data_IF_807106357004
#
_entry.id   IF_807106357004
#
_cell.length_a   1.000
_cell.length_b   1.000
_cell.length_c   1.000
_cell.angle_alpha   90.00
_cell.angle_beta   90.00
_cell.angle_gamma   90.00
#
_symmetry.space_group_name_H-M   'P 1'
#
loop_
_entity.id
_entity.type
_entity.pdbx_description
1 polymer ?
#
# COMPACT_ATOMS: atom_id res chain seq x y z
N UNK A 1 0.57 -16.27 -16.77
CA UNK A 1 -0.19 -16.30 -15.76
C UNK A 1 -1.83 -15.02 -16.06
N UNK A 2 -2.86 -15.40 -15.75
CA UNK A 2 -3.47 -14.56 -15.61
C UNK A 2 -3.17 -12.92 -14.44
N UNK A 3 -3.86 -12.16 -15.11
CA UNK A 3 -3.49 -11.08 -14.19
C UNK A 3 -4.71 -11.20 -12.78
N UNK A 4 -5.21 -11.90 -13.08
CA UNK A 4 -6.68 -12.53 -11.88
C UNK A 4 -6.16 -13.42 -11.31
N UNK A 5 -5.19 -14.00 -11.29
CA UNK A 5 -4.73 -15.03 -10.99
C UNK A 5 -4.26 -14.86 -9.43
N UNK A 6 -4.56 -15.77 -8.25
CA UNK A 6 -4.66 -15.37 -6.80
C UNK A 6 -3.06 -15.50 -6.24
N UNK A 7 -2.58 -14.19 -6.04
CA UNK A 7 -0.96 -14.02 -5.37
C UNK A 7 -1.34 -14.19 -3.81
N UNK A 8 -0.36 -14.77 -3.20
CA UNK A 8 0.20 -14.99 -1.99
C UNK A 8 1.09 -13.83 -1.54
N UNK A 9 1.46 -13.22 -0.56
CA UNK A 9 1.72 -12.45 0.09
C UNK A 9 3.63 -13.15 0.41
N UNK A 10 4.34 -12.61 -0.07
CA UNK A 10 5.36 -13.42 -0.01
C UNK A 10 6.18 -12.59 1.57
N UNK A 11 6.24 -12.80 2.34
CA UNK A 11 6.39 -12.12 3.24
C UNK A 11 7.93 -12.44 3.96
N UNK A 12 8.76 -11.55 4.02
CA UNK A 12 10.24 -11.74 4.43
C UNK A 12 10.78 -12.95 3.18
N UNK A 13 10.10 -12.83 2.13
CA UNK A 13 11.30 -12.93 0.78
C UNK A 13 11.67 -12.05 -0.25
N UNK A 14 9.84 -11.84 -0.54
CA UNK A 14 10.17 -11.10 -1.76
C UNK A 14 9.09 -10.11 -1.85
N UNK A 15 8.92 -9.01 -0.73
CA UNK A 15 7.38 -8.20 -0.77
C UNK A 15 7.61 -7.25 -0.46
N UNK A 16 7.10 -6.36 -0.37
CA UNK A 16 7.02 -4.60 0.11
C UNK A 16 7.77 -4.44 1.36
N UNK A 17 6.93 -5.38 2.25
CA UNK A 17 7.91 -5.11 3.92
C UNK A 17 9.32 -5.30 3.61
N UNK A 18 10.43 -6.11 2.59
CA UNK A 18 11.51 -6.32 2.56
C UNK A 18 12.35 -5.41 2.11
N UNK A 19 11.83 -4.23 1.80
CA UNK A 19 12.50 -3.36 0.95
C UNK A 19 13.35 -1.98 1.53
N UNK A 20 13.12 -1.86 2.70
CA UNK A 20 13.51 -1.04 3.35
C UNK A 20 14.53 -1.68 4.44
N UNK A 21 14.08 -2.45 4.60
CA UNK A 21 15.48 -3.90 5.89
C UNK A 21 16.29 -4.13 4.60
N UNK A 22 16.26 -4.36 3.75
CA UNK A 22 17.34 -5.05 2.34
C UNK A 22 18.04 -3.32 1.95
N UNK A 23 17.76 -2.31 2.35
CA UNK A 23 17.94 -0.98 1.73
C UNK A 23 18.89 -0.30 3.15
N UNK A 24 18.50 -0.62 4.31
CA UNK A 24 18.81 -0.24 5.60
C UNK A 24 20.68 -0.93 6.00
N UNK A 25 20.23 -2.59 5.20
CA UNK A 25 21.17 -3.09 5.67
C UNK A 25 22.95 -2.70 4.39
N UNK A 26 22.28 -2.19 3.44
CA UNK A 26 23.38 -1.47 2.57
C UNK A 26 23.85 -0.01 3.34
N UNK A 27 23.33 0.25 3.70
CA UNK A 27 23.27 2.03 4.70
C UNK A 27 24.21 1.20 5.69
N UNK A 28 24.34 0.17 6.42
CA UNK A 28 25.07 -0.32 7.72
C UNK A 28 24.56 -0.27 8.88
N UNK A 29 23.13 -0.38 8.72
CA UNK A 29 21.89 0.03 9.90
C UNK A 29 21.99 -1.29 10.63
N UNK A 30 22.61 -1.69 11.72
CA UNK A 30 22.50 -3.21 12.12
C UNK A 30 21.21 -3.74 12.50
N UNK A 31 21.75 -4.76 12.45
CA UNK A 31 20.02 -6.02 12.71
C UNK A 31 19.03 -5.99 11.64
N UNK A 32 19.72 -5.48 10.40
CA UNK A 32 18.94 -5.75 9.08
C UNK A 32 19.92 -6.82 8.19
N UNK A 33 19.20 -7.03 7.38
CA UNK A 33 19.80 -8.15 5.90
C UNK A 33 19.39 -7.90 4.61
N UNK A 34 20.63 -7.86 3.55
CA UNK A 34 20.05 -8.12 2.39
C UNK A 34 19.49 -9.01 2.13
N UNK A 35 17.87 -9.13 2.06
CA UNK A 35 17.28 -10.87 1.43
C UNK A 35 16.82 -10.42 0.08
N UNK A 36 16.12 -9.28 -0.48
CA UNK A 36 16.37 -9.11 -1.74
C UNK A 36 17.84 -9.40 -2.63
N UNK A 37 19.10 -9.16 -2.36
CA UNK A 37 20.15 -9.07 -2.77
C UNK A 37 19.98 -7.98 -3.76
N UNK A 38 19.81 -6.80 -3.50
CA UNK A 38 20.15 -5.04 -4.17
C UNK A 38 21.25 -4.92 -4.95
N UNK A 39 22.49 -5.85 -4.47
CA UNK A 39 23.66 -5.45 -5.10
C UNK A 39 24.14 -3.87 -5.38
N UNK A 40 23.89 -3.64 -3.97
CA UNK A 40 23.82 -1.94 -4.13
C UNK A 40 25.82 -1.78 -3.26
N UNK A 41 26.53 -2.37 -3.84
CA UNK A 41 28.31 -1.84 -2.73
C UNK A 41 28.61 -1.00 -3.70
N UNK A 42 28.74 -0.26 -2.12
CA UNK A 42 29.62 1.19 -2.37
C UNK A 42 28.95 1.84 -1.92
N UNK A 43 26.98 1.79 -2.22
CA UNK A 43 26.09 2.88 -1.98
C UNK A 43 25.63 3.42 -0.77
N UNK A 44 26.11 4.76 -0.93
CA UNK A 44 25.93 5.34 1.04
C UNK A 44 24.70 6.29 0.74
N UNK A 45 24.13 6.13 -0.24
CA UNK A 45 22.70 6.97 -0.17
C UNK A 45 21.38 6.14 -0.95
N UNK A 46 20.36 5.79 -0.37
CA UNK A 46 19.57 5.25 -0.60
C UNK A 46 18.25 6.15 -1.29
N UNK A 47 17.91 6.55 -2.44
CA UNK A 47 16.28 7.13 -2.15
C UNK A 47 15.36 5.85 -2.48
N UNK A 48 14.07 6.05 -1.82
CA UNK A 48 13.47 4.86 -2.56
C UNK A 48 11.96 5.98 -2.33
N UNK A 49 11.53 5.50 -3.60
CA UNK A 49 10.24 6.17 -4.92
C UNK A 49 9.58 5.18 -4.67
N UNK A 50 8.33 5.80 -4.18
CA UNK A 50 7.02 4.47 -4.34
C UNK A 50 5.81 5.27 -5.02
N UNK A 51 5.68 4.81 -5.93
CA UNK A 51 4.36 5.54 -6.87
C UNK A 51 3.37 4.55 -6.60
N UNK A 52 2.13 5.26 -5.92
CA UNK A 52 0.82 4.41 -5.85
C UNK A 52 -0.05 3.87 -6.80
N UNK A 53 -0.12 2.93 -6.89
CA UNK A 53 -1.33 2.10 -7.83
C UNK A 53 -0.33 1.86 -9.03
N UNK A 54 1.21 1.96 -8.94
CA UNK A 54 1.84 1.19 -10.07
C UNK A 54 2.10 -0.11 -9.71
N UNK A 55 1.39 -0.94 -10.08
CA UNK A 55 1.30 -2.34 -9.75
C UNK A 55 2.33 -2.49 -11.50
N UNK A 56 2.78 -4.13 -11.24
CA UNK A 56 3.22 -4.62 -12.17
C UNK A 56 2.95 -4.55 -13.39
N UNK A 57 1.39 -5.35 -13.65
CA UNK A 57 0.56 -4.96 -14.67
C UNK A 57 0.56 -3.65 -15.22
N UNK A 58 0.73 -2.49 -15.24
CA UNK A 58 0.50 -1.56 -14.78
C UNK A 58 1.56 -1.02 -15.96
N UNK A 59 2.68 -1.50 -15.41
CA UNK A 59 4.13 -0.63 -16.30
C UNK A 59 3.71 -1.25 -17.93
N UNK A 60 3.18 -1.75 -18.78
CA UNK A 60 3.06 -2.04 -20.21
C UNK A 60 2.23 -1.51 -20.69
N UNK A 61 1.23 -0.66 -19.84
CA UNK A 61 0.20 0.45 -20.13
C UNK A 61 0.51 1.62 -20.06
N UNK A 62 1.41 2.11 -18.99
CA UNK A 62 1.88 3.07 -18.91
C UNK A 62 3.56 3.19 -19.67
N UNK A 63 3.78 2.52 -20.16
CA UNK A 63 5.54 2.23 -21.05
C UNK A 63 5.43 3.78 -22.13
N UNK A 64 3.96 3.43 -23.15
CA UNK A 64 4.22 4.58 -24.18
C UNK A 64 4.39 6.10 -23.55
N UNK A 65 3.84 6.35 -22.55
CA UNK A 65 3.74 7.51 -21.77
C UNK A 65 4.95 7.68 -20.91
N UNK A 66 5.73 6.74 -20.58
CA UNK A 66 6.84 6.48 -19.42
C UNK A 66 7.50 5.91 -19.75
N UNK A 67 8.59 6.90 -20.61
CA UNK A 67 10.06 5.80 -21.05
C UNK A 67 11.01 5.81 -20.57
N UNK A 68 10.99 6.46 -19.73
CA UNK A 68 12.39 6.24 -18.24
C UNK A 68 11.74 4.98 -17.10
N UNK A 69 10.59 4.99 -16.64
CA UNK A 69 9.69 4.05 -16.59
C UNK A 69 10.14 3.08 -17.05
N UNK A 70 9.71 2.69 -18.39
CA UNK A 70 9.69 1.47 -19.12
C UNK A 70 11.56 1.15 -19.30
N UNK A 71 12.56 1.98 -19.76
CA UNK A 71 14.02 1.63 -19.66
C UNK A 71 14.18 0.96 -18.55
N UNK A 72 13.58 1.70 -17.18
CA UNK A 72 14.23 1.07 -15.62
C UNK A 72 13.66 -0.44 -15.30
N UNK A 73 12.53 -0.47 -15.94
CA UNK A 73 11.45 -1.94 -15.76
C UNK A 73 12.29 -3.13 -16.75
N UNK A 74 13.00 -2.68 -17.67
CA UNK A 74 13.74 -3.30 -19.21
C UNK A 74 15.02 -3.80 -18.70
N UNK A 75 15.48 -2.94 -17.80
CA UNK A 75 17.16 -3.14 -17.23
C UNK A 75 17.24 -3.44 -15.79
N UNK A 76 16.15 -4.13 -15.03
CA UNK A 76 16.41 -3.99 -13.53
C UNK A 76 14.77 -4.82 -13.18
N UNK A 77 14.51 -5.63 -14.15
CA UNK A 77 12.82 -6.24 -13.71
C UNK A 77 12.85 -7.18 -12.98
N UNK A 78 11.96 -6.59 -11.52
CA UNK A 78 12.42 -7.33 -10.51
C UNK A 78 10.57 -7.39 -9.76
N UNK A 79 9.82 -8.12 -9.84
CA UNK A 79 8.25 -8.45 -9.61
C UNK A 79 8.48 -9.20 -8.20
N UNK A 80 7.67 -8.04 -7.18
CA UNK A 80 8.08 -8.73 -5.25
C UNK A 80 6.25 -7.86 -5.43
N UNK A 81 6.34 -8.80 -3.74
CA UNK A 81 4.77 -8.72 -3.60
C UNK A 81 4.49 -8.08 -2.98
N UNK A 82 3.04 -7.16 -2.91
CA UNK A 82 2.71 -6.43 -1.86
C UNK A 82 2.18 -6.95 -0.61
N UNK A 83 1.47 -7.00 0.74
CA UNK A 83 0.85 -7.54 1.26
C UNK A 83 -0.54 -7.57 1.28
N UNK A 84 -1.09 -7.90 2.39
CA UNK A 84 -2.86 -8.45 2.20
C UNK A 84 -3.50 -7.44 3.17
N UNK A 85 -4.70 -6.60 3.19
CA UNK A 85 -5.00 -6.19 1.90
C UNK A 85 -3.94 -5.48 0.91
N UNK A 86 -4.11 -5.45 -0.11
CA UNK A 86 -3.22 -5.01 -1.32
C UNK A 86 -3.59 -3.25 -1.31
N UNK A 87 -3.65 -2.55 -0.16
CA UNK A 87 -3.86 -0.98 0.26
C UNK A 87 -3.14 -0.13 0.53
N UNK A 88 -2.95 1.15 -0.16
CA UNK A 88 -2.36 1.93 0.39
C UNK A 88 -1.57 2.20 1.79
N UNK A 89 -2.63 2.37 3.12
CA UNK A 89 -2.53 2.79 4.33
C UNK A 89 -1.64 1.20 4.62
N UNK A 90 -2.20 -0.25 4.31
CA UNK A 90 -1.79 -1.54 4.98
C UNK A 90 -0.10 -1.05 4.78
N UNK A 91 0.22 -1.42 3.46
CA UNK A 91 1.63 -1.08 2.29
C UNK A 91 2.40 -0.51 2.57
N UNK A 92 1.64 1.18 3.07
CA UNK A 92 2.74 2.05 3.45
C UNK A 92 3.43 1.60 4.79
N UNK A 93 2.27 1.38 5.55
CA UNK A 93 3.37 0.69 7.27
C UNK A 93 3.95 -0.46 7.46
N UNK A 94 3.40 -1.44 6.49
CA UNK A 94 4.88 -2.46 6.03
C UNK A 94 5.97 -1.90 5.90
N UNK A 95 5.80 -1.02 4.62
CA UNK A 95 6.80 -0.91 4.26
C UNK A 95 7.72 -0.20 5.51
N UNK A 96 7.20 1.18 6.21
CA UNK A 96 7.53 1.26 7.15
C UNK A 96 8.25 1.20 8.43
N UNK A 97 8.22 -0.22 8.59
CA UNK A 97 7.89 -1.07 9.91
C UNK A 97 8.63 -2.31 9.52
N UNK A 98 8.69 -2.56 8.02
CA UNK A 98 9.39 -3.94 7.75
C UNK A 98 8.77 -5.28 8.52
N UNK A 99 7.32 -5.44 8.84
CA UNK A 99 6.80 -6.12 9.77
C UNK A 99 5.76 -6.17 8.80
N UNK A 100 5.00 -7.77 8.78
CA UNK A 100 3.52 -7.79 7.77
C UNK A 100 2.08 -6.79 8.48
N UNK A 101 1.26 -6.97 8.12
CA UNK A 101 0.01 -5.60 8.06
C UNK A 101 -0.48 -6.33 9.65
N UNK A 102 -0.20 -7.69 10.15
CA UNK A 102 -1.50 -8.39 11.36
C UNK A 102 -0.22 -8.19 12.35
N UNK A 103 1.17 -7.49 12.12
CA UNK A 103 1.91 -7.86 12.73
C UNK A 103 1.73 -5.93 13.07
N UNK A 104 1.48 -4.94 12.67
CA UNK A 104 1.54 -3.76 13.08
C UNK A 104 0.42 -3.24 13.14
N UNK A 105 -0.53 -4.07 12.93
CA UNK A 105 -2.23 -4.05 12.79
C UNK A 105 -3.26 -2.48 11.69
N UNK A 106 -1.89 -2.14 11.28
CA UNK A 106 -3.26 -1.29 9.98
C UNK A 106 -3.57 -2.20 8.86
N UNK A 107 -4.79 -2.63 9.15
CA UNK A 107 -5.18 -4.01 8.22
C UNK A 107 -6.12 -3.92 7.20
N UNK A 108 -5.95 -2.83 6.48
CA UNK A 108 -7.35 -2.28 5.77
C UNK A 108 -7.11 -0.58 5.50
N UNK A 109 -8.04 -0.06 4.38
CA UNK A 109 -8.44 1.18 4.17
C UNK A 109 -9.15 1.67 5.27
N UNK A 110 -10.57 0.92 5.65
CA UNK A 110 -11.23 1.54 6.73
C UNK A 110 -11.25 0.13 7.80
N UNK A 111 -11.07 0.18 9.04
CA UNK A 111 -11.57 -0.64 10.14
C UNK A 111 -12.39 -0.17 10.82
N UNK A 112 -12.99 -0.79 11.52
CA UNK A 112 -13.62 -0.70 12.99
C UNK A 112 -12.25 -0.67 14.21
N UNK A 113 -12.98 0.35 14.88
CA UNK A 113 -12.25 0.79 16.21
C UNK A 113 -12.90 -0.68 17.05
N UNK A 114 -11.82 -1.16 17.61
CA UNK A 114 -13.05 -2.39 18.23
C UNK A 114 -13.58 -2.02 19.86
N UNK A 115 -14.61 -2.48 19.76
CA UNK A 115 -15.60 -2.20 21.16
C UNK A 115 -16.28 -0.97 21.03
N UNK A 116 -16.37 -0.65 19.54
CA UNK A 116 -17.20 0.38 19.11
C UNK A 116 -17.94 0.35 17.60
N UNK A 117 -18.93 1.54 17.53
CA UNK A 117 -19.34 1.47 16.05
C UNK A 117 -19.08 1.83 14.88
N UNK A 118 -17.53 2.55 15.52
CA UNK A 118 -17.04 3.80 14.60
C UNK A 118 -15.88 2.79 13.89
N UNK A 119 -15.68 3.38 12.65
CA UNK A 119 -14.55 2.85 11.61
C UNK A 119 -13.62 4.14 10.96
N UNK A 120 -12.31 3.78 11.50
CA UNK A 120 -11.65 4.36 11.26
C UNK A 120 -11.51 4.08 9.73
N UNK A 121 -10.65 5.61 8.90
CA UNK A 121 -10.36 5.43 7.60
C UNK A 121 -9.28 6.34 7.85
N UNK A 122 -7.85 5.38 7.51
CA UNK A 122 -6.47 5.80 7.78
C UNK A 122 -6.32 6.75 6.71
N UNK A 123 -6.65 7.26 5.60
CA UNK A 123 -6.22 8.24 4.87
C UNK A 123 -6.78 9.39 5.86
N UNK A 124 -7.99 9.34 6.54
CA UNK A 124 -8.69 10.89 7.35
C UNK A 124 -8.04 11.22 8.86
N UNK A 125 -7.38 9.96 9.12
CA UNK A 125 -6.79 9.79 10.64
C UNK A 125 -5.78 11.01 10.50
N UNK A 126 -5.85 11.29 11.77
CA UNK A 126 -5.01 12.61 12.39
C UNK A 126 -4.16 12.17 14.23
N UNK A 127 -5.47 12.32 15.18
CA UNK A 127 -4.51 11.95 16.28
C UNK A 127 -5.54 10.72 17.28
N UNK A 128 -6.80 10.43 16.89
CA UNK A 128 -7.66 9.64 17.32
C UNK A 128 -8.31 8.26 16.77
N UNK A 129 -7.69 6.75 16.83
CA UNK A 129 -7.13 6.48 18.44
C UNK A 129 -5.22 7.36 18.12
N UNK A 130 -5.15 7.33 19.10
CA UNK A 130 -3.41 7.64 19.18
C UNK A 130 -2.33 6.89 18.27
N UNK A 131 -2.06 7.28 17.19
CA UNK A 131 -0.93 6.49 15.90
C UNK A 131 -0.22 5.72 16.53
N UNK A 132 0.78 5.80 17.48
CA UNK A 132 1.59 5.24 17.89
C UNK A 132 1.26 4.03 18.76
N UNK A 133 -0.21 4.28 20.04
CA UNK A 133 -0.50 3.19 20.40
C UNK A 133 -1.13 2.11 19.28
N UNK A 134 -1.90 3.01 18.52
CA UNK A 134 -2.66 2.13 17.59
C UNK A 134 -1.93 0.95 16.30
N UNK A 135 -0.57 1.65 16.45
CA UNK A 135 0.09 1.11 15.81
C UNK A 135 2.21 0.95 16.36
N UNK A 136 2.18 0.46 17.45
CA UNK A 136 3.30 0.23 18.50
C UNK A 136 4.65 -0.32 17.76
N UNK A 137 4.55 -0.88 16.44
CA UNK A 137 5.82 -1.35 15.62
C UNK A 137 6.76 -0.60 15.68
N UNK A 138 8.45 -0.33 16.06
CA UNK A 138 9.22 0.88 15.78
C UNK A 138 9.05 1.02 14.51
N UNK A 139 9.17 2.48 13.79
CA UNK A 139 9.19 2.43 11.80
C UNK A 139 10.59 2.21 11.88
N UNK A 140 11.37 1.84 10.82
CA UNK A 140 12.10 1.39 10.00
C UNK A 140 13.53 3.15 10.51
N UNK A 141 12.45 4.16 10.29
CA UNK A 141 13.10 5.36 10.54
C UNK A 141 13.70 5.60 11.41
N UNK A 142 12.58 5.28 12.94
CA UNK A 142 13.28 5.58 14.35
C UNK A 142 14.49 4.77 14.51
N UNK A 143 14.53 3.60 14.15
CA UNK A 143 15.78 2.46 13.93
C UNK A 143 16.63 3.05 13.35
N UNK A 144 16.51 3.68 12.09
CA UNK A 144 18.00 4.14 11.38
C UNK A 144 18.18 5.44 12.07
N UNK A 145 17.06 6.42 12.65
CA UNK A 145 17.86 7.68 13.17
C UNK A 145 18.77 7.85 14.23
N UNK A 146 18.40 6.34 14.70
CA UNK A 146 18.76 5.94 16.33
C UNK A 146 20.13 5.60 15.80
N UNK A 147 20.98 5.64 14.96
CA UNK A 147 22.41 4.76 14.83
C UNK A 147 22.68 5.96 13.82
N UNK A 148 22.59 7.18 13.88
CA UNK A 148 22.81 8.53 13.65
C UNK A 148 22.98 8.64 11.61
N UNK A 149 22.11 7.79 11.03
CA UNK A 149 21.71 7.84 9.61
C UNK A 149 20.47 8.79 9.69
N UNK A 150 20.98 9.92 8.31
CA UNK A 150 19.92 10.54 7.89
C UNK A 150 18.55 10.30 7.16
N UNK A 151 17.75 10.60 8.03
CA UNK A 151 16.68 9.61 7.49
C UNK A 151 15.10 10.69 7.31
N UNK A 152 14.82 10.30 5.95
CA UNK A 152 13.54 11.45 5.66
C UNK A 152 12.25 10.92 4.91
N UNK A 153 11.34 11.43 4.90
CA UNK A 153 10.49 11.31 3.39
C UNK A 153 9.90 12.61 3.23
N UNK A 154 9.97 12.76 1.82
CA UNK A 154 9.46 13.72 0.85
C UNK A 154 7.90 13.41 0.69
N UNK A 155 7.22 13.89 0.73
CA UNK A 155 5.53 14.01 0.69
C UNK A 155 4.80 15.08 1.10
N UNK A 156 3.53 15.33 0.67
CA UNK A 156 2.56 16.37 0.57
C UNK A 156 2.58 16.77 1.97
N UNK A 157 2.52 18.32 2.03
CA UNK A 157 2.36 19.06 3.42
C UNK A 157 1.32 18.29 4.25
N UNK A 158 -0.27 18.26 3.53
CA UNK A 158 -1.28 17.84 4.41
C UNK A 158 -1.54 16.61 5.18
N UNK A 159 -0.40 15.43 4.46
CA UNK A 159 -0.01 14.48 5.26
C UNK A 159 1.08 14.44 6.14
N UNK A 160 1.83 15.80 6.33
CA UNK A 160 2.86 15.72 7.66
C UNK A 160 2.17 15.36 8.86
N UNK A 161 1.41 15.54 9.56
CA UNK A 161 0.56 15.55 11.08
C UNK A 161 -0.31 14.36 10.82
N UNK A 162 0.29 13.66 9.58
CA UNK A 162 -1.24 12.73 9.66
C UNK A 162 -1.20 11.51 10.59
N UNK A 163 -1.77 10.56 10.92
CA UNK A 163 -1.72 9.30 11.91
C UNK A 163 -1.16 8.32 11.35
N UNK A 164 -1.44 8.29 9.66
CA UNK A 164 -0.81 7.34 9.10
C UNK A 164 0.51 7.42 8.56
N UNK A 165 0.99 8.84 8.60
CA UNK A 165 2.12 9.63 8.67
C UNK A 165 2.97 8.96 9.89
N UNK A 166 2.34 9.42 10.98
CA UNK A 166 2.98 8.34 12.05
C UNK A 166 3.45 7.10 12.46
N UNK A 167 2.60 6.55 11.88
CA UNK A 167 1.90 5.05 11.73
C UNK A 167 3.51 4.66 11.33
N UNK A 168 3.58 5.18 9.95
CA UNK A 168 4.46 4.82 8.92
C UNK A 168 6.09 5.12 9.36
N UNK A 169 6.11 6.43 9.24
CA UNK A 169 7.01 6.97 9.31
C UNK A 169 7.59 8.16 10.46
N UNK A 170 6.88 7.84 11.14
CA UNK A 170 7.48 8.72 12.42
C UNK A 170 9.46 8.56 12.70
N UNK A 171 10.04 9.29 13.28
CA UNK A 171 11.38 9.28 13.42
C UNK A 171 12.08 9.82 11.84
N UNK A 172 11.40 9.88 11.10
CA UNK A 172 11.88 10.71 9.58
C UNK A 172 12.00 12.27 9.85
N UNK A 173 12.85 13.32 9.21
CA UNK A 173 12.89 14.00 8.88
C UNK A 173 11.45 14.48 7.51
N UNK A 174 10.64 15.33 7.97
CA UNK A 174 9.52 15.57 6.78
C UNK A 174 9.89 16.56 6.29
N UNK A 175 9.91 16.59 4.40
CA UNK A 175 10.03 17.45 3.59
C UNK A 175 8.93 17.26 3.22
N UNK A 176 8.25 18.70 3.00
CA UNK A 176 6.93 19.04 2.29
C UNK A 176 7.05 19.28 0.44
N UNK A 177 6.13 18.37 -0.42
CA UNK A 177 6.80 18.40 -1.33
C UNK A 177 5.44 18.01 -2.43
N UNK A 178 4.71 19.40 -2.84
CA UNK A 178 3.14 19.40 -3.60
C UNK A 178 3.21 18.87 -4.92
N UNK A 179 4.20 18.56 -5.84
CA UNK A 179 4.19 18.01 -7.17
C UNK A 179 5.07 17.57 -7.67
N UNK A 180 5.40 16.83 -8.71
CA UNK A 180 6.66 16.10 -9.01
C UNK A 180 8.08 16.72 -8.98
N UNK A 181 8.54 18.16 -8.96
CA UNK A 181 9.47 18.48 -9.50
C UNK A 181 9.86 18.75 -7.87
N UNK A 182 9.00 19.56 -6.90
CA UNK A 182 8.75 19.70 -5.40
C UNK A 182 9.70 18.31 -4.94
N UNK A 183 8.37 17.08 -5.14
CA UNK A 183 9.22 15.96 -4.82
C UNK A 183 10.37 15.29 -4.84
N UNK A 184 10.76 15.63 -6.25
CA UNK A 184 11.93 15.14 -7.11
C UNK A 184 13.14 16.18 -5.89
N UNK A 185 12.90 17.01 -6.25
CA UNK A 185 13.74 17.97 -5.40
C UNK A 185 13.85 17.66 -4.03
N UNK A 186 12.79 17.67 -3.12
CA UNK A 186 12.96 17.03 -1.92
C UNK A 186 13.63 15.62 -1.70
N UNK A 187 13.32 14.74 -2.37
CA UNK A 187 14.28 13.62 -2.13
C UNK A 187 15.33 13.62 -2.44
N UNK A 188 16.01 14.57 -3.61
CA UNK A 188 17.29 14.65 -3.37
C UNK A 188 18.08 15.66 -2.61
N UNK A 189 17.35 16.51 -2.01
CA UNK A 189 17.90 17.31 -0.84
C UNK A 189 18.37 16.34 0.24
N UNK A 190 18.06 15.21 0.29
CA UNK A 190 17.32 14.18 1.37
C UNK A 190 18.51 13.33 1.58
N UNK A 191 19.15 13.03 -0.11
CA UNK A 191 20.02 12.20 -0.18
C UNK A 191 21.33 13.15 0.28
N UNK A 192 21.74 14.18 0.17
CA UNK A 192 22.94 15.23 0.08
C UNK A 192 23.75 15.08 -0.68
N UNK A 193 24.91 16.20 -0.91
CA UNK A 193 25.97 16.03 -1.85
C UNK A 193 27.22 14.59 -1.67
N UNK A 194 27.79 14.19 -2.41
CA UNK A 194 28.77 13.20 -2.64
C UNK A 194 29.58 13.30 -1.36
N UNK A 195 30.04 12.61 -0.73
CA UNK A 195 30.76 13.34 0.80
C UNK A 195 29.97 13.53 2.17
N UNK A 196 28.42 14.40 2.21
CA UNK A 196 27.53 14.01 2.77
C UNK A 196 27.62 12.45 3.53
N UNK A 197 27.13 12.46 4.95
CA UNK A 197 27.06 11.32 5.39
C UNK A 197 26.14 10.55 5.12
N UNK A 198 25.97 8.98 5.19
CA UNK A 198 25.12 8.08 4.52
C UNK A 198 23.83 8.58 5.01
N UNK A 199 22.65 8.68 3.29
CA UNK A 199 21.34 8.32 4.23
C UNK A 199 20.01 7.71 3.46
N UNK A 200 19.13 7.80 4.17
CA UNK A 200 17.73 7.22 3.02
C UNK A 200 16.84 8.27 3.07
N UNK A 201 16.29 8.59 1.89
CA UNK A 201 15.44 9.53 1.56
C UNK A 201 14.08 8.27 0.84
N UNK A 202 12.83 8.27 1.56
CA UNK A 202 11.77 8.38 1.21
C UNK A 202 10.72 8.87 0.03
N UNK A 203 10.36 8.78 -0.56
CA UNK A 203 9.15 10.11 -1.85
C UNK A 203 8.38 8.79 -1.66
N UNK A 204 6.91 9.47 -1.82
CA UNK A 204 5.72 9.07 -2.08
C UNK A 204 4.88 9.72 -3.09
N UNK A 205 4.56 9.27 -4.26
CA UNK A 205 4.02 10.13 -5.70
C UNK A 205 2.36 9.00 -5.45
N UNK A 206 1.14 9.86 -5.17
CA UNK A 206 -0.10 9.54 -5.18
C UNK A 206 -0.61 9.44 -6.51
N UNK A 207 -0.14 10.04 -7.09
CA UNK A 207 -1.63 10.55 -8.36
C UNK A 207 -1.85 9.60 -9.28
N UNK A 208 -1.15 8.74 -9.70
CA UNK A 208 -1.16 7.73 -10.40
C UNK A 208 -2.55 6.99 -10.43
N UNK A 209 -2.27 6.15 -8.62
CA UNK A 209 -3.63 5.51 -8.18
C UNK A 209 -5.21 6.34 -8.27
N UNK A 210 -4.62 7.83 -7.51
CA UNK A 210 -5.89 8.92 -8.09
C UNK A 210 -6.86 8.78 -9.38
N UNK A 211 -5.99 9.13 -10.45
CA UNK A 211 -6.06 9.64 -11.20
C UNK A 211 -6.74 8.14 -12.02
N UNK A 212 -6.87 6.88 -11.60
CA UNK A 212 -7.05 5.55 -11.98
C UNK A 212 -8.14 5.23 -11.18
N UNK A 213 -8.46 5.26 -10.13
CA UNK A 213 -9.58 5.77 -9.15
C UNK A 213 -10.81 6.13 -9.79
N UNK A 214 -10.09 8.00 -10.33
CA UNK A 214 -11.35 8.82 -10.87
C UNK A 214 -11.40 8.45 -12.14
N UNK A 215 -10.76 8.13 -12.73
CA UNK A 215 -11.09 7.81 -14.08
C UNK A 215 -10.51 6.74 -14.93
N UNK A 216 -10.15 5.84 -14.31
CA UNK A 216 -9.87 4.43 -14.73
C UNK A 216 -8.45 4.27 -15.47
N UNK A 217 -7.99 2.92 -15.23
CA UNK A 217 -6.43 2.96 -15.90
C UNK A 217 -6.76 2.76 -17.23
N UNK A 218 -5.81 3.76 -17.86
CA UNK A 218 -5.53 3.57 -19.28
C UNK A 218 -6.33 4.99 -19.81
N UNK A 219 -7.25 5.88 -19.26
CA UNK A 219 -7.68 7.26 -19.37
C UNK A 219 -6.21 7.83 -19.52
N UNK A 220 -7.24 8.98 -20.56
CA UNK A 220 -6.37 9.89 -20.78
C UNK A 220 -5.79 10.50 -19.75
N UNK A 221 -6.31 11.02 -18.86
CA UNK A 221 -5.78 11.48 -16.94
C UNK A 221 -4.95 10.32 -16.48
N UNK A 222 -5.39 9.19 -16.48
CA UNK A 222 -4.71 8.34 -15.77
C UNK A 222 -3.01 8.24 -16.74
N UNK A 223 -3.40 8.36 -18.28
CA UNK A 223 -1.95 8.49 -19.14
C UNK A 223 -1.50 9.57 -18.73
N UNK A 224 -1.30 11.13 -18.48
CA UNK A 224 -1.05 12.58 -17.81
C UNK A 224 -0.01 11.80 -16.81
N UNK A 225 -1.16 11.26 -15.89
CA UNK A 225 -0.30 11.01 -14.63
C UNK A 225 0.62 10.40 -14.40
N UNK A 226 0.65 9.24 -15.43
CA UNK A 226 2.09 8.47 -16.06
C UNK A 226 3.52 9.52 -16.81
N UNK A 227 2.55 9.97 -17.37
CA UNK A 227 3.45 11.07 -18.26
C UNK A 227 4.88 12.01 -16.51
N UNK A 228 3.94 12.40 -15.77
CA UNK A 228 4.14 12.70 -14.46
C UNK A 228 5.57 12.22 -13.49
N UNK A 229 4.98 10.75 -13.31
CA UNK A 229 5.23 9.68 -13.24
C UNK A 229 6.57 9.33 -13.78
N UNK A 230 6.99 9.36 -15.00
CA UNK A 230 8.33 10.00 -15.74
C UNK A 230 9.57 10.90 -15.54
N UNK A 231 8.61 11.97 -15.57
CA UNK A 231 9.37 12.90 -15.35
C UNK A 231 10.06 13.14 -13.82
N UNK A 232 8.72 12.78 -13.30
CA UNK A 232 9.65 12.50 -11.65
C UNK A 232 10.95 11.03 -11.40
N UNK A 233 10.64 10.60 -12.39
CA UNK A 233 12.01 9.17 -12.08
C UNK A 233 13.40 10.26 -13.19
N UNK A 234 12.66 10.77 -14.08
CA UNK A 234 14.11 11.14 -15.04
C UNK A 234 14.67 12.44 -13.66
N UNK A 235 14.20 12.86 -13.04
CA UNK A 235 14.47 14.18 -12.51
C UNK A 235 15.16 13.79 -11.29
N UNK A 236 14.88 12.64 -11.00
CA UNK A 236 15.27 11.81 -9.49
C UNK A 236 16.84 11.35 -10.21
N UNK A 237 16.60 10.37 -11.52
CA UNK A 237 17.65 10.16 -11.55
C UNK A 237 18.66 11.03 -12.34
N UNK A 238 18.78 11.77 -13.21
CA UNK A 238 19.92 12.58 -12.89
C UNK A 238 20.18 13.26 -12.31
N UNK A 239 19.29 13.46 -11.08
CA UNK A 239 20.05 14.08 -10.31
C UNK A 239 20.72 12.83 -9.09
N UNK A 240 20.88 11.87 -9.02
CA UNK A 240 21.70 10.89 -7.95
C UNK A 240 22.83 11.53 -8.05
N UNK A 241 23.84 11.53 -6.64
CA UNK A 241 24.93 11.13 -6.81
C UNK A 241 25.63 9.86 -6.73
N UNK A 242 26.73 9.99 -7.36
CA UNK A 242 27.94 8.93 -7.48
C UNK A 242 27.61 7.49 -6.82
N UNK A 243 27.25 8.01 -5.83
CA UNK A 243 27.14 6.99 -4.50
C UNK A 243 26.25 6.53 -3.82
N UNK A 244 25.60 6.57 -5.09
CA UNK A 244 23.52 6.91 -4.65
C UNK A 244 22.75 5.81 -5.01
N UNK A 245 21.84 5.30 -4.79
CA UNK A 245 20.96 4.61 -5.79
C UNK A 245 19.62 4.97 -5.48
N UNK A 246 18.49 4.51 -6.19
CA UNK A 246 17.06 4.85 -6.38
C UNK A 246 16.67 3.58 -6.84
N UNK A 247 15.53 3.03 -5.46
CA UNK A 247 15.05 2.06 -5.43
C UNK A 247 13.26 2.58 -6.02
N UNK A 248 12.67 2.17 -7.00
CA UNK A 248 11.15 2.42 -7.09
C UNK A 248 10.59 1.18 -7.20
N UNK A 249 9.49 1.37 -6.02
CA UNK A 249 8.42 0.45 -6.33
C UNK A 249 6.48 1.00 -5.65
N UNK A 250 6.01 -0.08 -5.33
CA UNK A 250 4.58 0.62 -5.45
C UNK A 250 4.19 0.17 -4.34
N UNK A 251 2.84 0.43 -3.70
CA UNK A 251 2.02 0.23 -2.53
C UNK A 251 1.14 -1.27 -3.21
N UNK A 252 0.78 -1.52 -4.49
CA UNK A 252 -0.10 -2.28 -5.01
C UNK A 252 -0.19 -1.89 -6.70
N UNK A 253 -0.88 -2.69 -7.28
CA UNK A 253 -2.04 -2.29 -8.48
C UNK A 253 -3.04 -1.98 -8.34
N UNK A 254 -4.00 -2.03 -9.18
CA UNK A 254 -5.02 -1.30 -9.84
C UNK A 254 -5.63 -1.71 -10.78
N UNK A 255 -7.13 -1.96 -10.58
CA UNK A 255 -7.95 -2.72 -11.99
C UNK A 255 -9.52 -2.10 -11.73
N UNK A 256 -9.87 -1.81 -12.97
CA UNK A 256 -11.11 -1.49 -13.65
C UNK A 256 -12.38 -2.20 -12.85
N UNK A 257 -13.19 -1.80 -12.42
CA UNK A 257 -14.56 -2.62 -11.81
C UNK A 257 -15.67 -1.81 -12.68
N UNK A 258 -16.41 -3.14 -13.60
CA UNK A 258 -17.67 -2.55 -14.27
C UNK A 258 -18.33 -2.72 -13.44
N UNK A 259 -19.99 -1.62 -13.20
CA UNK A 259 -20.50 -1.18 -12.73
C UNK A 259 -21.31 -2.42 -12.73
N UNK A 260 -21.56 -3.26 -13.77
CA UNK A 260 -22.58 -4.58 -13.43
C UNK A 260 -21.56 -5.59 -12.29
N UNK A 261 -20.51 -5.53 -11.73
CA UNK A 261 -19.92 -6.36 -11.47
C UNK A 261 -20.10 -5.73 -9.82
N UNK A 262 -20.75 -4.61 -9.52
CA UNK A 262 -20.75 -4.49 -8.17
C UNK A 262 -22.04 -4.75 -7.53
N UNK A 263 -21.76 -5.69 -6.95
CA UNK A 263 -23.27 -5.35 -5.43
C UNK A 263 -22.48 -4.23 -4.56
N UNK A 264 -24.25 -3.47 -4.09
CA UNK A 264 -24.47 -2.64 -3.66
C UNK A 264 -24.75 -3.27 -2.43
N UNK A 265 -24.04 -2.81 -1.14
CA UNK A 265 -24.53 -3.44 0.64
C UNK A 265 -25.60 -2.41 0.85
N UNK A 266 -25.89 -1.53 0.84
CA UNK A 266 -26.88 -0.55 1.03
C UNK A 266 -28.36 -0.42 0.25
N UNK A 267 -28.25 -0.78 -0.72
CA UNK A 267 -29.31 -1.75 -1.73
C UNK A 267 -30.00 -2.85 -1.43
N UNK A 268 -29.01 -4.02 -0.86
CA UNK A 268 -29.35 -5.24 -0.92
C UNK A 268 -29.84 -5.27 1.23
N UNK A 269 -31.07 -5.58 1.55
CA UNK A 269 -31.50 -5.70 2.87
C UNK A 269 -30.85 -6.88 3.24
N UNK A 270 -30.75 -8.05 2.22
CA UNK A 270 -29.82 -9.55 2.16
C UNK A 270 -28.66 -9.51 3.02
N UNK A 271 -27.66 -8.66 2.36
CA UNK A 271 -26.26 -7.92 2.77
C UNK A 271 -25.92 -7.40 4.10
N UNK A 272 -27.48 -6.18 4.65
CA UNK A 272 -27.00 -5.89 5.64
C UNK A 272 -27.68 -6.54 6.93
N UNK A 273 -28.33 -7.71 6.93
CA UNK A 273 -29.14 -8.77 7.82
C UNK A 273 -27.68 -9.01 8.78
N UNK A 274 -27.98 -8.54 9.72
CA UNK A 274 -27.10 -9.45 10.85
C UNK A 274 -25.49 -8.70 11.16
N UNK A 275 -25.30 -7.57 10.09
CA UNK A 275 -24.11 -6.78 10.43
C UNK A 275 -24.57 -5.84 11.00
N UNK A 276 -23.16 -5.43 11.80
CA UNK A 276 -22.98 -4.49 12.87
C UNK A 276 -22.75 -3.49 12.34
N UNK A 277 -21.53 -3.58 11.56
CA UNK A 277 -20.88 -2.78 11.59
C UNK A 277 -20.13 -3.41 9.58
N UNK A 278 -19.78 -2.55 8.52
CA UNK A 278 -19.15 -2.97 7.48
C UNK A 278 -18.02 -2.02 7.77
N UNK A 279 -16.73 -2.33 7.43
CA UNK A 279 -15.66 -1.71 7.30
C UNK A 279 -14.63 -2.40 6.03
N UNK A 280 -13.11 -1.86 6.01
CA UNK A 280 -12.69 -2.78 4.81
C UNK A 280 -12.33 -2.06 3.66
N UNK A 281 -12.58 -1.66 2.83
CA UNK A 281 -12.56 -1.49 1.40
C UNK A 281 -13.49 -2.29 0.31
N UNK A 282 -13.84 -2.00 -1.07
CA UNK A 282 -14.90 -2.55 -1.76
C UNK A 282 -14.28 -3.64 -2.21
N UNK A 283 -12.84 -4.64 -2.32
CA UNK A 283 -12.16 -5.16 -3.22
C UNK A 283 -12.30 -6.16 -2.07
N UNK A 284 -12.14 -5.87 -0.58
CA UNK A 284 -12.26 -6.95 0.84
C UNK A 284 -12.99 -6.30 1.87
N UNK A 285 -14.38 -6.93 2.21
CA UNK A 285 -15.10 -6.38 3.02
C UNK A 285 -14.80 -6.81 4.37
N UNK A 286 -15.06 -6.08 5.63
CA UNK A 286 -15.08 -7.17 6.83
C UNK A 286 -16.35 -6.46 7.39
N UNK A 287 -17.23 -7.88 7.87
CA UNK A 287 -18.11 -7.43 7.76
C UNK A 287 -18.24 -7.45 9.90
N UNK A 288 -18.58 -7.02 10.94
CA UNK A 288 -18.80 -6.98 12.41
C UNK A 288 -19.98 -7.47 12.48
N UNK A 289 -20.47 -8.73 12.92
CA UNK A 289 -21.68 -9.22 13.33
C UNK A 289 -22.01 -8.93 14.26
N UNK A 290 -23.85 -8.54 14.70
CA UNK A 290 -24.22 -9.11 15.58
C UNK A 290 -24.43 -10.01 16.63
N UNK A 291 -24.17 -10.12 17.75
CA UNK A 291 -23.76 -11.41 18.66
C UNK A 291 -25.14 -12.30 18.16
N UNK A 292 -24.43 -13.55 17.59
CA UNK A 292 -24.88 -14.80 17.48
C UNK A 292 -25.44 -14.74 15.92
N UNK A 293 -25.14 -13.88 14.94
CA UNK A 293 -25.66 -13.40 13.51
C UNK A 293 -24.30 -14.40 12.39
N UNK A 294 -23.11 -14.47 13.22
CA UNK A 294 -22.04 -14.64 12.26
C UNK A 294 -22.29 -15.67 10.88
N UNK A 295 -22.82 -16.99 11.40
CA UNK A 295 -23.00 -17.90 10.50
C UNK A 295 -24.17 -17.97 9.40
N UNK A 296 -25.20 -16.87 9.94
CA UNK A 296 -26.35 -16.38 9.01
C UNK A 296 -25.19 -15.20 8.14
N UNK A 297 -24.70 -14.31 8.48
CA UNK A 297 -24.17 -13.40 7.69
C UNK A 297 -23.41 -14.21 6.91
N UNK A 298 -22.65 -15.17 7.08
CA UNK A 298 -21.34 -15.86 6.10
C UNK A 298 -22.46 -16.79 5.21
N UNK A 299 -23.00 -17.31 5.65
CA UNK A 299 -24.19 -18.13 4.50
C UNK A 299 -25.08 -17.38 3.59
N UNK A 300 -25.46 -15.88 4.17
CA UNK A 300 -26.30 -14.89 3.03
C UNK A 300 -25.27 -14.53 2.09
N UNK A 301 -23.87 -14.17 2.77
CA UNK A 301 -22.79 -13.47 1.59
C UNK A 301 -22.10 -14.32 0.54
N UNK A 302 -21.80 -15.83 1.19
CA UNK A 302 -21.85 -16.69 0.38
C UNK A 302 -22.66 -17.03 -0.79
N UNK A 303 -24.31 -17.37 -0.20
CA UNK A 303 -25.12 -17.98 -1.36
C UNK A 303 -25.18 -16.22 -2.44
N UNK A 304 -25.15 -14.73 -1.87
CA UNK A 304 -25.05 -13.90 -2.48
C UNK A 304 -24.22 -13.40 -3.48
N UNK A 305 -23.21 -13.82 -3.29
CA UNK A 305 -22.29 -13.13 -3.87
C UNK A 305 -21.42 -14.30 -4.93
N UNK A 306 -21.53 -15.76 -4.55
CA UNK A 306 -21.47 -16.60 -5.35
C UNK A 306 -19.89 -16.82 -5.57
N UNK A 307 -19.48 -17.09 -6.84
CA UNK A 307 -18.31 -17.08 -7.89
C UNK A 307 -17.61 -15.79 -7.11
N UNK A 308 -18.28 -14.51 -7.26
CA UNK A 308 -17.65 -13.11 -7.23
C UNK A 308 -17.30 -13.00 -6.24
N UNK A 309 -16.53 -13.53 -4.76
CA UNK A 309 -16.13 -13.63 -3.81
C UNK A 309 -15.32 -14.65 -2.90
N UNK A 310 -14.63 -15.29 -2.42
CA UNK A 310 -14.21 -15.85 -1.21
C UNK A 310 -14.60 -14.98 0.16
N UNK A 311 -15.80 -15.83 0.73
CA UNK A 311 -16.51 -15.32 2.26
C UNK A 311 -15.92 -16.12 2.88
N UNK A 312 -15.54 -15.96 4.27
CA UNK A 312 -14.85 -16.76 5.08
C UNK A 312 -15.08 -16.21 6.73
N UNK A 313 -14.79 -17.09 7.36
CA UNK A 313 -14.85 -16.36 8.92
C UNK A 313 -13.10 -15.90 8.93
N UNK A 314 -13.03 -15.03 9.97
CA UNK A 314 -11.83 -14.31 10.30
C UNK A 314 -10.33 -14.94 10.44
N UNK A 315 -11.12 -16.21 11.50
CA UNK A 315 -10.10 -17.19 11.82
C UNK A 315 -9.39 -17.92 10.75
N UNK A 316 -10.56 -18.41 9.62
CA UNK A 316 -10.21 -19.01 8.25
C UNK A 316 -8.91 -18.06 7.56
N UNK A 317 -9.56 -17.06 7.40
CA UNK A 317 -8.54 -16.01 7.06
C UNK A 317 -6.87 -15.71 7.42
N UNK A 318 -6.82 -16.01 8.16
CA UNK A 318 -6.04 -15.64 9.44
C UNK A 318 -4.74 -16.83 9.37
N UNK A 319 -5.69 -17.96 9.29
CA UNK A 319 -5.05 -19.62 9.71
C UNK A 319 -4.64 -19.59 8.11
N UNK A 320 -4.53 -18.88 7.04
CA UNK A 320 -4.37 -19.30 5.51
C UNK A 320 -3.17 -18.12 5.56
N UNK A 321 -2.86 -17.24 6.40
CA UNK A 321 -1.37 -16.56 6.96
C UNK A 321 -1.64 -15.46 5.81
N UNK A 322 -2.40 -14.81 4.96
CA UNK A 322 -2.57 -13.61 4.59
C UNK A 322 -1.95 -12.25 4.98
N UNK A 323 -2.88 -11.92 6.40
CA UNK A 323 -2.32 -11.06 7.16
C UNK A 323 -0.60 -11.73 7.27
N UNK A 324 -0.12 -12.06 7.50
CA UNK A 324 1.02 -13.19 8.34
C UNK A 324 0.82 -12.66 9.92
N UNK A 325 1.58 -13.11 10.78
CA UNK A 325 1.22 -13.24 12.42
C UNK A 325 0.35 -12.14 12.69
N UNK A 326 -1.18 -12.59 13.19
CA UNK A 326 -1.79 -11.24 13.97
C UNK A 326 -1.89 -11.73 15.65
N UNK A 327 -1.42 -10.44 16.26
CA UNK A 327 -1.41 -10.83 17.68
C UNK A 327 -3.00 -10.35 18.11
N UNK A 328 -3.04 -10.40 19.43
CA UNK A 328 -4.62 -11.03 19.77
C UNK A 328 -5.22 -9.59 19.59
N UNK A 329 -4.06 -8.26 20.17
CA UNK A 329 -4.72 -7.07 20.47
C UNK A 329 -5.61 -6.84 19.06
N UNK A 330 -4.63 -7.00 17.83
CA UNK A 330 -5.46 -6.71 16.53
C UNK A 330 -6.98 -7.37 15.97
N UNK A 331 -6.98 -8.18 16.62
CA UNK A 331 -8.03 -9.17 15.64
C UNK A 331 -9.18 -8.99 15.58
N UNK A 332 -9.98 -7.85 16.67
CA UNK A 332 -10.85 -7.78 16.49
C UNK A 332 -11.03 -5.84 15.53
N UNK A 333 -9.55 -5.78 14.93
CA UNK A 333 -9.68 -4.67 13.65
C UNK A 333 -10.09 -5.74 12.35
N UNK A 334 -10.65 -6.82 12.39
CA UNK A 334 -10.64 -7.52 10.77
C UNK A 334 -12.08 -8.07 11.36
N UNK A 335 -13.29 -8.22 10.46
CA UNK A 335 -14.36 -8.30 10.77
C UNK A 335 -14.65 -9.70 10.42
N UNK A 336 -15.70 -9.77 11.54
CA UNK A 336 -15.97 -11.51 11.90
C UNK A 336 -16.06 -12.78 11.02
N UNK A 337 -16.91 -12.01 9.71
CA UNK A 337 -16.83 -12.47 8.19
C UNK A 337 -16.06 -11.30 7.39
N UNK A 338 -15.03 -12.27 6.64
CA UNK A 338 -14.35 -11.89 5.81
C UNK A 338 -14.82 -11.95 3.96
N UNK A 339 -14.68 -10.77 3.27
CA UNK A 339 -15.58 -10.97 2.01
C UNK A 339 -14.40 -10.89 1.70
N UNK A 340 -13.90 -11.19 -0.04
CA UNK A 340 -12.73 -10.91 -0.56
C UNK A 340 -12.88 -11.07 -2.61
N UNK A 341 -13.30 -9.99 -2.95
CA UNK A 341 -13.84 -10.51 -4.61
C UNK A 341 -12.87 -10.51 -5.74
N UNK A 342 -13.16 -11.85 -6.19
CA UNK A 342 -12.29 -12.39 -7.37
C UNK A 342 -12.70 -11.12 -8.46
N UNK A 343 -11.73 -11.46 -9.43
CA UNK A 343 -11.90 -11.21 -10.28
C UNK A 343 -11.77 -8.95 -10.61
N UNK A 344 -13.09 -8.67 -11.47
CA UNK A 344 -13.40 -7.37 -11.51
C UNK A 344 -14.69 -7.62 -10.58
N UNK A 345 -15.05 -8.31 -9.72
CA UNK A 345 -15.89 -7.82 -8.74
C UNK A 345 -15.22 -6.65 -7.41
N UNK A 346 -16.91 -6.11 -6.79
CA UNK A 346 -16.70 -5.54 -5.96
C UNK A 346 -18.43 -5.36 -5.22
N UNK A 347 -17.63 -5.25 -3.30
CA UNK A 347 -19.04 -4.84 -2.87
C UNK A 347 -19.19 -3.20 -2.44
N UNK A 348 -19.49 -2.66 -2.95
CA UNK A 348 -19.56 -1.09 -2.59
C UNK A 348 -20.75 -0.62 -1.39
N UNK A 349 -20.41 0.27 -1.05
CA UNK A 349 -21.54 0.51 0.14
C UNK A 349 -22.10 2.15 0.03
N UNK A 350 -22.36 2.90 -1.25
CA UNK A 350 -22.54 4.34 -1.12
C UNK A 350 -22.96 4.98 0.26
N UNK A 351 -23.85 4.21 0.86
CA UNK A 351 -24.33 5.45 2.19
C UNK A 351 -23.79 5.07 3.52
N UNK A 352 -23.55 3.59 3.37
CA UNK A 352 -22.59 3.45 4.87
C UNK A 352 -21.37 4.13 4.52
N UNK A 353 -20.90 4.22 3.34
CA UNK A 353 -19.51 5.40 2.98
C UNK A 353 -20.09 6.65 2.30
N UNK A 354 -18.86 6.97 2.32
CA UNK A 354 -19.09 8.47 1.57
C UNK A 354 -19.20 7.97 0.31
N UNK A 355 -20.38 8.57 -0.58
CA UNK A 355 -20.97 8.18 -1.96
C UNK A 355 -19.99 8.40 -3.03
N UNK A 356 -18.95 9.34 -3.21
CA UNK A 356 -17.93 9.57 -3.99
C UNK A 356 -17.25 8.24 -4.13
N UNK A 357 -16.71 7.45 -3.40
CA UNK A 357 -16.08 6.07 -2.97
C UNK A 357 -16.63 4.74 -4.03
N UNK A 358 -18.23 5.11 -3.58
CA UNK A 358 -18.94 4.01 -4.86
C UNK A 358 -19.05 4.44 -6.14
N UNK A 359 -18.67 5.92 -6.77
CA UNK A 359 -18.42 6.07 -8.12
C UNK A 359 -16.83 5.69 -8.55
N UNK A 360 -16.31 5.73 -7.81
CA UNK A 360 -14.98 5.38 -8.25
C UNK A 360 -15.05 4.39 -9.64
N UNK A 361 -14.42 4.21 -9.89
CA UNK A 361 -13.68 3.54 -11.49
C UNK A 361 -12.80 2.14 -11.36
N UNK A 362 -11.75 2.74 -10.89
CA UNK A 362 -10.39 1.21 -10.91
C UNK A 362 -10.68 1.23 -9.35
N UNK A 363 -10.29 0.58 -8.49
CA UNK A 363 -10.11 -0.14 -7.45
C UNK A 363 -9.67 -1.21 -7.44
N UNK A 364 -8.68 -1.34 -5.71
CA UNK A 364 -7.60 -2.43 -5.12
C UNK A 364 -7.89 -2.94 -3.99
N UNK A 365 -7.48 -3.79 -3.21
CA UNK A 365 -7.20 -4.52 -1.82
C UNK A 365 -7.50 -5.71 -2.04
N UNK A 366 -7.74 -6.58 -2.94
CA UNK A 366 -7.75 -7.82 -3.12
C UNK A 366 -6.52 -8.78 -3.43
N UNK A 367 -6.25 -10.32 -3.68
CA UNK A 367 -5.55 -10.68 -4.11
C UNK A 367 -5.43 -11.18 -5.27
N UNK A 368 -5.24 -10.18 -6.16
CA UNK A 368 -5.22 -10.79 -7.84
C UNK A 368 -3.57 -10.49 -8.04
N UNK A 369 -3.43 -11.12 -8.90
CA UNK A 369 -1.98 -10.79 -9.53
C UNK A 369 -1.91 -8.96 -9.81
N UNK A 370 -2.57 -8.90 -10.57
CA UNK A 370 -3.00 -7.34 -10.60
C UNK A 370 -2.64 -5.83 -9.33
N UNK A 371 -3.11 -6.59 -8.65
CA UNK A 371 -3.25 -6.09 -7.18
C UNK A 371 -1.83 -6.38 -6.62
N UNK A 372 -1.57 -7.22 -6.43
CA UNK A 372 -0.74 -7.91 -5.92
C UNK A 372 1.07 -7.51 -5.97
N UNK A 373 1.32 -8.00 -6.91
CA UNK A 373 2.14 -8.03 -8.16
C UNK A 373 2.49 -6.69 -7.94
N UNK A 374 3.79 -6.19 -7.57
CA UNK A 374 4.27 -4.35 -7.22
C UNK A 374 5.92 -4.72 -8.36
N UNK A 375 6.41 -3.48 -9.05
CA UNK A 375 7.69 -3.52 -9.51
C UNK A 375 8.94 -3.21 -8.08
N UNK A 376 10.16 -3.84 -8.24
CA UNK A 376 10.81 -3.66 -7.60
C UNK A 376 12.05 -3.15 -8.83
N UNK A 377 12.69 -1.71 -8.96
CA UNK A 377 12.99 -1.34 -9.93
C UNK A 377 14.49 -1.02 -9.37
N UNK A 378 15.60 -1.17 -9.53
CA UNK A 378 17.04 -0.18 -9.51
C UNK A 378 17.58 0.50 -10.61
N UNK A 379 18.15 1.17 -9.72
CA UNK A 379 19.36 2.87 -10.79
C UNK A 379 19.71 3.30 -9.41
N UNK A 380 21.42 3.08 -10.61
CA UNK A 380 22.20 3.83 -10.10
C UNK A 380 22.80 4.70 -11.37
N UNK A 381 23.49 5.72 -10.81
CA UNK A 381 23.75 6.53 -11.92
C UNK A 381 24.71 6.56 -12.95
#
# INVERSE_FOLDING_TARGET
MSEFDQVVPRYGADSLMDVLPSALAHLGVPGFQDILGLELAGVRRIAVLLVDGLGWHQIPTAAPFAPTLADLAARSPRMITTGFPSTTPTSLVSLGTGVSPGTHGVLGFRVAIPGTDTVLTHTHWRTDPNPAAWQPVPTLFERAEATGLAVSVANRPEFADSGLTVAANRGAAYRPASDVDELAAAVLLGLGDAGSPPALSYGYYPDLDRYGHVFGVDSEPWREAAVQVDRLLDRVLHGLPPDAALLVTADHGQLDVPAHHRFDFDADPRLQAGVRVVAGEPRVRYLHTLPGATDDVLATWTEVLGDAAWVAHREDVIAQGWFGPVPARNLERIGDVVAICHGTHAVVAPTSEHAIKAMLIAYHGAYSAVEMEIPLLVARP
#
